data_IF_019835732314
#
_entry.id   IF_019835732314
#
_cell.length_a   1.000
_cell.length_b   1.000
_cell.length_c   1.000
_cell.angle_alpha   90.00
_cell.angle_beta   90.00
_cell.angle_gamma   90.00
#
_symmetry.space_group_name_H-M   'P 1'
#
loop_
_entity.id
_entity.type
_entity.pdbx_description
1 polymer ?
#
# COMPACT_ATOMS: atom_id res chain seq x y z
N UNK A 1 3.79 24.20 5.86
CA UNK A 1 2.69 23.60 6.55
C UNK A 1 2.69 21.93 7.11
N UNK A 2 2.84 21.76 7.98
CA UNK A 2 2.57 20.41 8.41
C UNK A 2 1.51 19.37 7.83
N UNK A 3 1.71 18.52 6.58
CA UNK A 3 0.58 17.63 5.89
C UNK A 3 0.88 15.90 6.14
N UNK A 4 0.60 15.50 6.13
CA UNK A 4 -0.06 13.89 5.57
C UNK A 4 0.58 13.00 4.50
N UNK A 5 0.60 12.11 4.62
CA UNK A 5 1.13 10.91 3.75
C UNK A 5 0.39 11.51 2.25
N UNK A 6 -0.63 11.32 2.60
CA UNK A 6 -2.30 11.29 1.97
C UNK A 6 -1.82 12.48 0.70
N UNK A 7 -1.01 13.71 1.28
CA UNK A 7 -1.02 15.03 0.57
C UNK A 7 0.17 15.12 -0.18
N UNK A 8 1.48 13.86 0.64
CA UNK A 8 2.18 13.81 -0.59
C UNK A 8 1.73 13.05 -1.85
N UNK A 9 1.25 11.82 -1.63
CA UNK A 9 0.77 11.29 -2.61
C UNK A 9 -0.40 10.28 -2.20
N UNK A 10 -1.61 10.93 -3.23
CA UNK A 10 -2.40 10.28 -2.92
C UNK A 10 -2.67 8.74 -3.12
N UNK A 11 -3.53 7.93 -2.42
CA UNK A 11 -3.45 6.96 -2.92
C UNK A 11 -2.20 6.00 -2.52
N UNK A 12 -1.20 6.56 -2.04
CA UNK A 12 0.35 5.71 -1.82
C UNK A 12 0.30 4.24 -1.33
N UNK A 13 0.92 3.49 -1.76
CA UNK A 13 0.74 2.19 -0.66
C UNK A 13 1.58 2.35 0.35
N UNK A 14 1.03 1.76 1.86
CA UNK A 14 1.50 1.98 2.50
C UNK A 14 1.51 0.30 3.46
N UNK A 15 0.91 0.02 4.46
CA UNK A 15 1.24 -1.52 5.12
C UNK A 15 0.85 -2.51 3.87
N UNK A 16 1.57 -3.63 4.33
CA UNK A 16 1.82 -4.88 3.79
C UNK A 16 1.16 -6.23 4.55
N UNK A 17 0.40 -6.95 4.10
CA UNK A 17 0.43 -8.87 4.36
C UNK A 17 1.43 -9.80 4.20
N UNK A 18 2.33 -9.71 5.13
CA UNK A 18 3.41 -10.33 4.51
C UNK A 18 3.40 -11.62 5.12
N UNK A 19 3.56 -12.91 4.29
CA UNK A 19 3.75 -14.21 4.86
C UNK A 19 4.97 -14.80 4.29
N UNK A 20 5.43 -15.86 4.40
CA UNK A 20 6.61 -16.12 3.86
C UNK A 20 6.43 -17.22 2.79
N UNK A 21 7.62 -17.63 2.27
CA UNK A 21 7.08 -18.74 0.86
C UNK A 21 6.84 -19.97 1.35
N UNK A 22 7.90 -20.26 2.14
CA UNK A 22 7.49 -21.50 3.00
C UNK A 22 6.27 -22.13 3.38
N UNK A 23 5.32 -20.87 4.32
CA UNK A 23 4.04 -20.93 4.69
C UNK A 23 2.99 -21.51 3.45
N UNK A 24 3.38 -20.12 2.53
CA UNK A 24 2.32 -20.11 1.34
C UNK A 24 2.52 -21.65 0.45
N UNK A 25 3.47 -22.29 -0.17
CA UNK A 25 3.79 -23.58 -0.56
C UNK A 25 3.16 -24.37 0.27
N UNK A 26 3.30 -24.76 1.90
CA UNK A 26 3.00 -25.24 2.51
C UNK A 26 1.16 -25.54 2.86
N UNK A 27 1.05 -24.31 2.88
CA UNK A 27 -0.58 -23.78 2.87
C UNK A 27 -1.66 -23.51 2.05
N UNK A 28 -1.74 -23.38 0.93
CA UNK A 28 -2.34 -22.65 -0.16
C UNK A 28 -3.38 -22.07 0.05
N UNK A 29 -4.26 -23.35 0.49
CA UNK A 29 -5.74 -23.02 1.04
C UNK A 29 -5.67 -22.32 2.25
N UNK A 30 -5.39 -22.31 2.89
CA UNK A 30 -5.28 -21.20 4.17
C UNK A 30 -4.63 -20.15 3.94
N UNK A 31 -3.87 -19.69 2.94
CA UNK A 31 -3.22 -18.91 2.44
C UNK A 31 -4.35 -18.05 1.83
N UNK A 32 -5.29 -18.75 1.22
CA UNK A 32 -6.37 -17.85 0.65
C UNK A 32 -7.35 -17.45 1.17
N UNK A 33 -7.86 -18.63 2.31
CA UNK A 33 -8.41 -18.33 3.34
C UNK A 33 -8.29 -17.06 4.08
N UNK A 34 -6.97 -16.50 4.78
CA UNK A 34 -6.40 -15.19 5.15
C UNK A 34 -6.55 -14.29 4.00
N UNK A 35 -6.51 -14.48 3.13
CA UNK A 35 -6.39 -13.02 1.93
C UNK A 35 -8.00 -12.75 1.91
N UNK A 36 -8.69 -13.64 1.49
CA UNK A 36 -10.25 -13.41 1.70
C UNK A 36 -10.94 -12.79 3.09
N UNK A 37 -10.10 -13.35 4.64
CA UNK A 37 -10.79 -12.84 5.63
C UNK A 37 -10.27 -10.87 5.80
N UNK A 38 -8.97 -10.93 5.35
CA UNK A 38 -8.88 -9.55 5.49
C UNK A 38 -9.59 -8.58 4.27
N UNK A 39 -9.74 -9.42 2.83
CA UNK A 39 -10.20 -8.63 1.95
C UNK A 39 -12.06 -8.29 2.62
N UNK A 40 -12.92 -8.63 3.38
CA UNK A 40 -13.61 -8.59 4.31
C UNK A 40 -13.43 -7.45 5.43
N UNK A 41 -12.36 -7.59 5.80
CA UNK A 41 -12.28 -6.81 6.94
C UNK A 41 -12.23 -5.51 6.66
N UNK A 42 -11.28 -5.23 5.46
CA UNK A 42 -11.50 -4.05 4.77
C UNK A 42 -12.35 -3.54 3.89
N UNK A 43 -12.80 -4.10 3.44
CA UNK A 43 -14.33 -3.94 2.94
C UNK A 43 -15.24 -3.37 4.13
N UNK A 44 -15.44 -4.11 5.26
CA UNK A 44 -16.14 -3.90 6.47
C UNK A 44 -15.84 -2.97 7.17
N UNK A 45 -14.45 -2.22 7.03
CA UNK A 45 -13.95 -0.77 7.75
C UNK A 45 -14.22 0.59 7.19
N UNK A 46 -14.40 -0.05 5.68
CA UNK A 46 -14.74 1.16 4.50
C UNK A 46 -16.36 1.79 4.12
N UNK A 47 -17.29 0.72 4.57
CA UNK A 47 -18.26 0.23 4.20
C UNK A 47 -19.23 1.53 4.68
N UNK A 48 -20.53 1.87 3.86
CA UNK A 48 -21.61 2.96 4.04
C UNK A 48 -20.55 4.30 4.82
N UNK A 49 -19.86 4.78 4.02
CA UNK A 49 -18.85 6.06 4.12
C UNK A 49 -18.06 5.67 5.63
N UNK A 50 -17.52 4.82 5.71
CA UNK A 50 -16.83 4.31 6.63
C UNK A 50 -17.72 4.38 8.58
N UNK A 51 -18.71 3.44 8.02
CA UNK A 51 -19.81 3.74 9.72
C UNK A 51 -18.85 2.61 10.70
N UNK A 52 -18.53 1.71 10.55
CA UNK A 52 -18.54 0.58 11.20
C UNK A 52 -16.87 0.94 11.90
N UNK A 53 -16.06 2.01 11.68
CA UNK A 53 -15.04 2.24 12.11
C UNK A 53 -14.78 2.84 13.54
N UNK A 54 -16.31 3.34 13.93
CA UNK A 54 -16.26 3.36 15.51
C UNK A 54 -16.40 2.10 16.41
N UNK A 55 -16.98 1.29 15.69
CA UNK A 55 -16.66 0.11 16.40
C UNK A 55 -15.13 -0.58 16.46
N UNK A 56 -14.34 -0.80 15.15
CA UNK A 56 -12.96 -1.00 14.98
C UNK A 56 -12.41 -0.39 15.83
N UNK A 57 -12.81 0.98 16.51
CA UNK A 57 -11.74 1.92 17.50
C UNK A 57 -12.47 1.30 18.45
N UNK A 58 -13.21 0.45 19.29
CA UNK A 58 -13.59 -0.45 20.22
C UNK A 58 -13.15 -1.95 20.35
N UNK A 59 -12.54 -1.66 19.90
CA UNK A 59 -12.03 -3.65 19.29
C UNK A 59 -10.84 -3.21 19.72
N UNK A 60 -10.05 -2.39 18.88
CA UNK A 60 -8.52 -1.78 19.02
C UNK A 60 -8.06 -1.39 20.74
N UNK A 61 -9.06 -0.30 20.75
CA UNK A 61 -9.08 0.00 22.33
C UNK A 61 -8.72 -0.98 23.59
N UNK A 62 -9.24 -2.44 23.06
CA UNK A 62 -9.46 -3.39 24.15
C UNK A 62 -7.75 -3.91 24.75
N UNK A 63 -7.80 -3.92 25.51
CA UNK A 63 -5.96 -4.44 26.48
C UNK A 63 -5.01 -5.57 25.71
N UNK A 64 -6.21 -6.65 24.94
CA UNK A 64 -5.47 -7.27 24.26
C UNK A 64 -5.49 -6.96 23.30
N UNK A 65 -5.29 -5.96 22.46
CA UNK A 65 -4.87 -5.23 21.18
C UNK A 65 -3.95 -4.17 21.27
N UNK A 66 -4.35 -3.21 21.28
CA UNK A 66 -3.60 -1.49 20.97
C UNK A 66 -3.65 -1.30 22.37
N UNK A 67 -4.71 -1.37 23.26
CA UNK A 67 -5.22 -0.92 24.83
C UNK A 67 -4.91 0.37 25.16
N UNK A 68 -4.68 1.32 24.09
CA UNK A 68 -4.95 2.88 24.07
C UNK A 68 -6.24 3.15 23.96
N UNK A 69 -6.32 4.68 24.72
CA UNK A 69 -7.63 5.07 24.36
C UNK A 69 -8.37 5.23 23.81
N UNK A 70 -9.70 5.01 23.63
CA UNK A 70 -10.45 5.19 22.37
C UNK A 70 -10.65 6.44 21.40
N UNK A 71 -10.19 7.37 22.57
CA UNK A 71 -10.90 8.75 21.55
C UNK A 71 -9.46 8.91 21.17
N UNK A 72 -7.89 8.73 21.58
CA UNK A 72 -6.65 8.66 20.60
C UNK A 72 -7.27 7.56 19.55
N UNK A 73 -7.49 6.86 19.29
CA UNK A 73 -7.30 5.76 18.14
C UNK A 73 -8.55 6.82 17.24
N UNK A 74 -9.54 7.33 17.66
CA UNK A 74 -10.62 7.60 16.55
C UNK A 74 -10.04 8.27 15.80
N UNK A 75 -8.98 9.49 16.38
CA UNK A 75 -8.63 10.51 15.23
C UNK A 75 -7.96 10.01 14.26
N UNK A 76 -7.30 8.78 14.21
CA UNK A 76 -6.97 8.47 13.04
C UNK A 76 -7.95 7.61 12.13
N UNK A 77 -8.54 7.21 13.16
CA UNK A 77 -10.24 6.16 11.93
C UNK A 77 -11.26 7.03 11.68
N UNK A 78 -11.56 7.88 12.13
CA UNK A 78 -12.59 8.73 12.06
C UNK A 78 -12.42 10.16 11.30
N UNK A 79 -11.34 10.40 10.60
CA UNK A 79 -11.07 11.21 9.71
C UNK A 79 -10.96 12.93 10.33
N UNK A 80 -10.33 12.84 11.92
CA UNK A 80 -10.12 14.16 12.27
C UNK A 80 -8.67 14.78 13.03
N UNK A 81 -7.76 15.07 11.93
CA UNK A 81 -6.61 15.32 12.28
C UNK A 81 -6.49 16.49 12.70
N UNK A 82 -5.54 16.48 14.23
CA UNK A 82 -4.81 18.42 14.68
C UNK A 82 -3.12 18.10 14.13
N UNK A 83 -3.30 18.81 13.03
CA UNK A 83 -1.58 18.69 12.45
C UNK A 83 -0.98 19.52 13.44
N UNK A 84 -0.90 21.28 13.69
CA UNK A 84 -0.43 21.29 14.90
C UNK A 84 -1.64 22.02 16.06
N UNK A 85 -1.13 22.69 17.30
CA UNK A 85 -1.66 23.34 18.07
C UNK A 85 -2.87 24.24 17.49
N UNK A 86 -4.56 23.76 17.66
CA UNK A 86 -5.46 24.40 17.11
C UNK A 86 -5.51 24.08 15.99
N UNK A 87 -4.65 23.50 14.74
CA UNK A 87 -5.57 23.12 12.78
C UNK A 87 -5.48 22.13 12.90
N UNK A 88 -6.91 22.24 13.25
CA UNK A 88 -8.03 20.55 12.74
C UNK A 88 -8.74 20.67 11.94
N UNK A 89 -8.49 19.41 10.74
CA UNK A 89 -8.84 19.44 9.87
C UNK A 89 -9.31 18.16 9.51
N UNK A 90 -10.14 18.27 8.30
CA UNK A 90 -10.77 16.69 8.01
C UNK A 90 -10.05 16.10 6.95
N UNK A 91 -10.33 14.74 7.62
CA UNK A 91 -9.34 13.99 6.77
C UNK A 91 -9.94 12.38 7.05
N UNK A 92 -11.20 12.44 6.34
CA UNK A 92 -12.19 11.31 6.54
C UNK A 92 -11.17 10.14 5.89
N UNK A 93 -10.71 10.65 4.26
CA UNK A 93 -10.05 9.05 3.81
C UNK A 93 -8.47 9.31 4.41
N UNK A 94 -7.86 9.20 5.56
CA UNK A 94 -6.75 9.55 5.88
C UNK A 94 -5.92 7.86 5.76
N UNK A 95 -7.38 6.97 6.08
CA UNK A 95 -7.17 5.22 6.16
C UNK A 95 -8.16 5.04 5.62
N UNK A 96 -7.87 4.35 3.90
CA UNK A 96 -8.79 3.62 3.09
C UNK A 96 -8.37 2.13 3.06
N UNK A 97 -9.39 1.24 3.38
CA UNK A 97 -8.75 -0.60 3.66
C UNK A 97 -9.32 -1.06 2.37
N UNK A 98 -10.27 -0.73 1.55
CA UNK A 98 -10.68 -1.59 0.71
C UNK A 98 -11.12 -0.52 -0.63
N UNK A 99 -11.89 0.61 -0.63
CA UNK A 99 -12.05 1.84 -1.68
C UNK A 99 -10.63 1.84 -2.56
N UNK A 100 -10.68 2.39 -3.30
CA UNK A 100 -9.83 2.41 -4.87
C UNK A 100 -8.76 1.21 -5.23
N UNK A 101 -9.36 -0.21 -4.68
CA UNK A 101 -8.17 -1.24 -4.85
C UNK A 101 -7.00 -1.02 -3.78
N UNK A 102 -7.41 -0.60 -2.75
CA UNK A 102 -6.07 -0.59 -2.04
C UNK A 102 -5.90 -1.76 -1.26
N UNK A 103 -6.80 -2.91 -1.31
CA UNK A 103 -5.97 -3.98 -0.95
C UNK A 103 -5.14 -4.91 -1.98
N UNK A 104 -5.50 -4.75 -3.26
CA UNK A 104 -4.74 -5.39 -4.23
C UNK A 104 -3.45 -4.74 -4.35
N UNK A 105 -2.20 -5.77 -4.32
CA UNK A 105 -0.73 -5.77 -3.75
C UNK A 105 -0.18 -5.38 -5.49
N UNK A 106 -0.28 -3.95 -5.90
CA UNK A 106 0.29 -3.76 -7.71
C UNK A 106 1.87 -4.18 -7.52
N UNK A 107 2.23 -3.95 -8.32
CA UNK A 107 3.80 -4.51 -8.88
C UNK A 107 4.41 -3.20 -8.66
N UNK A 108 3.36 -2.10 -8.98
CA UNK A 108 4.32 -0.77 -9.33
C UNK A 108 4.33 -0.05 -7.83
N UNK A 109 3.78 -0.34 -7.05
CA UNK A 109 3.59 0.14 -5.54
C UNK A 109 4.99 -0.35 -4.78
N UNK A 110 5.35 -2.16 -5.13
CA UNK A 110 6.55 -2.58 -4.73
C UNK A 110 8.12 -1.96 -5.40
N UNK A 111 7.62 -1.79 -6.94
CA UNK A 111 8.92 -0.65 -7.79
C UNK A 111 9.02 0.33 -7.26
N UNK A 112 8.14 1.22 -6.76
CA UNK A 112 8.41 2.35 -6.04
C UNK A 112 9.13 2.66 -4.91
N UNK A 113 8.70 1.62 -4.30
CA UNK A 113 9.50 1.35 -2.30
C UNK A 113 11.50 1.09 -3.22
N UNK A 114 10.87 -0.31 -4.18
CA UNK A 114 12.86 -0.46 -4.71
C UNK A 114 13.39 0.59 -5.36
N UNK A 115 12.95 1.67 -6.30
CA UNK A 115 13.44 3.12 -6.28
C UNK A 115 13.66 4.18 -5.12
N UNK A 116 13.18 4.06 -4.44
CA UNK A 116 13.54 4.75 -3.17
C UNK A 116 14.19 4.08 -2.34
N UNK A 117 14.95 3.27 -2.21
CA UNK A 117 15.44 1.89 -1.66
C UNK A 117 17.03 2.45 -2.37
N UNK A 118 16.77 2.42 -3.84
CA UNK A 118 18.03 2.60 -4.66
C UNK A 118 18.47 3.82 -4.59
N UNK A 119 17.44 5.14 -4.44
CA UNK A 119 17.46 6.42 -4.39
C UNK A 119 18.51 6.49 -3.14
N UNK A 120 18.23 6.25 -2.11
CA UNK A 120 18.88 6.48 -0.65
C UNK A 120 19.90 5.51 -0.49
N UNK A 121 20.13 4.39 -1.21
CA UNK A 121 21.48 3.77 -0.78
C UNK A 121 21.17 2.57 -0.55
N UNK A 122 19.88 2.27 -0.21
CA UNK A 122 19.70 0.31 0.29
C UNK A 122 20.24 -0.42 -0.53
N UNK A 123 19.75 -0.42 -1.75
CA UNK A 123 20.01 -0.78 -2.92
C UNK A 123 21.64 -0.29 -3.73
N UNK A 124 22.97 -0.84 -3.61
CA UNK A 124 23.92 0.27 -3.87
C UNK A 124 24.12 0.11 -5.35
N UNK A 125 23.87 -0.96 -6.09
CA UNK A 125 24.39 -0.99 -6.94
C UNK A 125 23.37 -0.52 -7.95
N UNK A 126 23.51 -0.22 -9.57
CA UNK A 126 22.45 0.30 -10.48
C UNK A 126 21.85 -1.20 -10.87
N UNK A 127 20.77 -1.29 -10.94
CA UNK A 127 19.76 -1.99 -11.27
C UNK A 127 18.97 -2.09 -12.89
N UNK A 128 18.74 -2.80 -13.65
CA UNK A 128 18.17 -2.46 -14.76
C UNK A 128 16.40 -2.40 -14.31
N UNK A 129 16.11 -1.77 -15.65
CA UNK A 129 14.45 -1.50 -15.32
C UNK A 129 13.40 -3.00 -14.93
N UNK A 130 14.15 -4.30 -15.81
CA UNK A 130 13.77 -5.32 -15.72
C UNK A 130 13.70 -5.88 -14.34
N UNK A 131 15.06 -5.98 -13.42
CA UNK A 131 15.65 -6.17 -12.60
C UNK A 131 14.15 -5.76 -11.30
N UNK A 132 13.86 -4.40 -11.62
CA UNK A 132 12.39 -4.44 -10.34
C UNK A 132 11.38 -4.82 -10.59
N UNK A 133 11.03 -4.83 -11.89
CA UNK A 133 9.70 -5.47 -12.38
C UNK A 133 9.78 -7.11 -11.55
N UNK A 134 10.90 -7.65 -12.21
CA UNK A 134 10.90 -9.06 -11.27
C UNK A 134 11.29 -9.48 -10.61
N UNK A 135 12.10 -8.46 -9.24
CA UNK A 135 12.27 -8.26 -7.60
C UNK A 135 10.28 -8.10 -7.26
N UNK A 136 9.83 -7.41 -7.50
CA UNK A 136 8.41 -6.87 -7.80
C UNK A 136 7.40 -8.33 -7.74
N UNK A 137 7.66 -8.84 -8.86
CA UNK A 137 6.88 -9.72 -9.08
C UNK A 137 7.46 -11.61 -8.08
N UNK A 138 8.33 -11.10 -7.85
CA UNK A 138 8.96 -12.67 -6.46
C UNK A 138 8.18 -12.41 -5.36
N UNK A 139 8.15 -10.99 -4.93
CA UNK A 139 7.41 -10.91 -3.48
C UNK A 139 6.06 -10.51 -3.90
N UNK A 140 5.23 -9.74 -4.59
CA UNK A 140 3.85 -9.22 -4.39
C UNK A 140 2.94 -10.73 -5.29
N UNK A 141 2.07 -10.99 -4.85
CA UNK A 141 1.34 -12.32 -5.22
C UNK A 141 -0.36 -11.61 -5.11
N UNK A 142 -0.67 -11.03 -6.55
CA UNK A 142 -1.63 -10.37 -6.70
C UNK A 142 -2.54 -11.60 -7.41
N UNK A 143 -2.11 -13.09 -7.41
CA UNK A 143 -2.41 -14.01 -8.13
C UNK A 143 -2.96 -14.96 -7.22
N UNK A 144 -2.83 -14.73 -5.55
CA UNK A 144 -3.41 -15.19 -4.49
C UNK A 144 -4.32 -14.28 -4.33
N UNK A 145 -4.49 -12.91 -4.50
CA UNK A 145 -5.64 -12.01 -4.34
C UNK A 145 -6.43 -12.33 -5.14
N UNK A 146 -6.22 -12.68 -6.25
CA UNK A 146 -7.50 -12.98 -7.35
C UNK A 146 -7.93 -13.91 -7.07
N UNK A 147 -7.60 -15.03 -6.57
CA UNK A 147 -8.17 -16.08 -6.44
C UNK A 147 -9.21 -15.70 -5.12
N UNK A 148 -8.86 -15.13 -4.25
CA UNK A 148 -9.36 -14.72 -2.73
C UNK A 148 -11.26 -14.27 -3.12
N UNK A 149 -10.78 -13.00 -4.01
CA UNK A 149 -11.78 -12.30 -4.31
C UNK A 149 -12.63 -13.39 -5.31
N UNK A 150 -11.97 -13.71 -6.24
CA UNK A 150 -13.03 -15.02 -7.32
C UNK A 150 -13.70 -15.82 -6.44
N UNK A 151 -13.15 -16.61 -5.05
CA UNK A 151 -13.99 -16.76 -4.56
C UNK A 151 -14.96 -16.43 -3.65
N UNK A 152 -14.54 -15.20 -2.94
CA UNK A 152 -16.20 -13.85 -2.38
C UNK A 152 -16.74 -13.58 -3.28
N UNK A 153 -16.84 -13.57 -4.60
CA UNK A 153 -17.23 -13.33 -6.06
C UNK A 153 -18.36 -14.19 -5.95
N UNK A 154 -18.13 -15.52 -6.26
CA UNK A 154 -18.72 -16.92 -6.51
C UNK A 154 -19.06 -17.05 -4.74
N UNK A 155 -19.36 -16.82 -3.62
CA UNK A 155 -19.91 -16.87 -2.48
C UNK A 155 -21.13 -16.07 -2.26
N UNK A 156 -21.25 -15.26 -3.51
CA UNK A 156 -22.31 -14.02 -3.35
C UNK A 156 -21.93 -12.95 -1.92
N UNK A 157 -20.79 -13.23 -2.01
CA UNK A 157 -20.10 -11.62 -1.03
C UNK A 157 -19.73 -10.58 -1.39
N UNK A 158 -19.24 -10.47 -2.45
CA UNK A 158 -19.24 -9.25 -2.92
C UNK A 158 -19.39 -9.28 -4.28
N UNK A 159 -19.21 -8.11 -5.09
CA UNK A 159 -19.85 -7.93 -6.66
C UNK A 159 -18.30 -8.31 -7.59
N UNK A 160 -18.29 -8.50 -9.26
CA UNK A 160 -16.77 -8.44 -9.43
C UNK A 160 -16.47 -6.66 -9.55
N UNK A 161 -17.45 -6.03 -9.95
CA UNK A 161 -17.51 -4.37 -9.96
C UNK A 161 -16.29 -3.93 -8.76
N UNK A 162 -16.35 -4.57 -7.82
CA UNK A 162 -15.72 -4.08 -6.40
C UNK A 162 -14.11 -4.78 -6.36
N UNK A 163 -13.57 -4.95 -7.53
CA UNK A 163 -12.26 -5.33 -7.76
C UNK A 163 -11.78 -4.96 -9.11
N UNK A 164 -10.55 -5.09 -9.07
CA UNK A 164 -9.59 -4.85 -10.55
C UNK A 164 -10.51 -5.49 -11.43
N UNK A 165 -10.50 -5.12 -12.79
CA UNK A 165 -10.96 -6.00 -13.97
C UNK A 165 -9.83 -7.27 -14.18
N UNK A 166 -9.64 -8.46 -13.30
CA UNK A 166 -8.67 -9.26 -13.43
C UNK A 166 -8.46 -10.02 -14.42
N UNK A 167 -9.28 -9.42 -15.67
CA UNK A 167 -9.04 -10.16 -17.53
C UNK A 167 -8.05 -9.50 -18.10
N UNK A 168 -7.81 -7.79 -17.78
CA UNK A 168 -7.08 -6.77 -18.40
C UNK A 168 -5.96 -6.29 -17.00
N UNK A 169 -6.60 -6.59 -15.82
CA UNK A 169 -5.53 -5.55 -14.93
C UNK A 169 -3.88 -6.43 -14.71
N UNK A 170 -3.06 -5.62 -15.32
CA UNK A 170 -1.82 -5.96 -14.91
C UNK A 170 -0.56 -6.21 -14.03
N UNK A 171 -0.91 -5.67 -13.19
CA UNK A 171 -0.83 -5.38 -11.72
C UNK A 171 0.34 -4.07 -11.89
N UNK A 172 -0.21 -3.09 -12.71
CA UNK A 172 0.52 -1.77 -12.91
C UNK A 172 -0.49 -0.61 -12.92
N UNK A 173 -0.33 0.36 -12.22
CA UNK A 173 -0.68 1.51 -12.03
C UNK A 173 -0.37 2.46 -12.95
N UNK A 174 -1.51 3.01 -13.68
CA UNK A 174 -1.31 4.07 -14.90
C UNK A 174 -0.22 5.18 -14.43
N UNK A 175 0.73 5.87 -15.23
CA UNK A 175 1.54 6.35 -15.39
C UNK A 175 0.77 7.76 -14.20
N UNK A 176 1.86 8.58 -13.23
CA UNK A 176 1.11 9.47 -12.22
C UNK A 176 2.17 10.51 -12.41
N UNK A 177 1.57 11.64 -11.67
CA UNK A 177 2.61 13.08 -11.29
C UNK A 177 2.05 13.52 -10.10
N UNK A 178 0.87 12.94 -9.33
CA UNK A 178 -0.20 13.31 -8.37
C UNK A 178 0.97 13.81 -7.04
N UNK A 179 2.53 12.85 -6.95
CA UNK A 179 3.09 13.60 -5.78
C UNK A 179 2.98 14.97 -5.83
N UNK A 180 3.53 15.39 -4.14
CA UNK A 180 3.61 16.47 -4.38
C UNK A 180 4.48 17.72 -4.86
N UNK A 181 5.99 16.95 -5.43
CA UNK A 181 6.38 17.71 -6.52
C UNK A 181 6.77 17.30 -7.93
N UNK A 182 5.39 17.21 -8.37
CA UNK A 182 5.21 17.00 -9.86
C UNK A 182 5.89 16.29 -10.60
N UNK A 183 6.87 15.18 -9.92
CA UNK A 183 7.67 13.99 -10.35
C UNK A 183 6.79 12.81 -10.94
N UNK A 184 7.03 12.89 -12.25
CA UNK A 184 6.38 11.76 -12.93
C UNK A 184 7.08 10.44 -12.89
N UNK A 185 5.70 9.21 -11.80
CA UNK A 185 6.40 8.13 -11.93
C UNK A 185 5.89 7.21 -12.88
N UNK A 186 6.71 6.40 -13.57
CA UNK A 186 5.95 5.25 -14.93
C UNK A 186 6.77 4.27 -13.78
N UNK A 187 5.94 2.88 -13.43
CA UNK A 187 6.49 1.70 -12.91
C UNK A 187 7.33 0.81 -14.23
N UNK A 188 7.21 1.07 -14.90
CA UNK A 188 7.82 0.43 -16.03
C UNK A 188 9.31 1.18 -16.63
N UNK A 189 9.31 2.22 -16.15
CA UNK A 189 10.74 2.73 -16.58
C UNK A 189 11.43 3.50 -14.96
N UNK A 190 11.40 2.51 -13.74
CA UNK A 190 12.37 2.79 -13.06
C UNK A 190 13.19 3.99 -12.82
N UNK A 191 14.15 3.71 -13.81
CA UNK A 191 15.34 4.52 -13.81
C UNK A 191 15.22 5.68 -14.44
N UNK A 192 14.59 5.80 -15.75
CA UNK A 192 13.94 6.91 -15.71
C UNK A 192 13.50 8.28 -14.40
N UNK A 193 12.45 7.57 -13.91
CA UNK A 193 12.33 8.40 -12.61
C UNK A 193 13.17 8.53 -11.93
N UNK A 194 14.09 7.52 -11.47
CA UNK A 194 15.30 7.76 -10.09
C UNK A 194 16.39 8.88 -11.40
N UNK A 195 16.39 8.90 -12.40
CA UNK A 195 17.12 10.37 -12.97
C UNK A 195 17.05 11.58 -12.75
N UNK A 196 14.95 11.74 -12.63
CA UNK A 196 14.23 13.24 -12.41
C UNK A 196 14.64 13.61 -10.55
N UNK A 197 15.70 13.59 -10.33
CA UNK A 197 16.01 13.88 -8.78
C UNK A 197 17.01 14.51 -8.66
N UNK A 198 17.05 15.78 -7.81
CA UNK A 198 18.35 16.14 -7.84
C UNK A 198 19.44 15.79 -6.43
N UNK A 199 18.43 14.72 -5.73
CA UNK A 199 19.22 14.13 -4.40
C UNK A 199 19.13 12.89 -4.74
N UNK A 200 19.94 11.84 -4.59
CA UNK A 200 19.77 10.47 -4.11
C UNK A 200 20.54 9.97 -5.24
N UNK A 201 20.94 8.47 -5.01
CA UNK A 201 21.57 7.94 -6.67
C UNK A 201 21.58 7.52 -7.38
N UNK A 202 21.74 8.13 -8.59
CA UNK A 202 21.66 7.62 -9.72
C UNK A 202 22.51 7.24 -10.73
N UNK A 203 22.00 6.29 -12.11
CA UNK A 203 22.38 5.17 -12.40
C UNK A 203 23.47 4.35 -11.86
N UNK A 204 24.96 4.88 -12.63
CA UNK A 204 25.76 3.92 -11.58
C UNK A 204 26.49 4.29 -10.08
N UNK A 205 25.81 5.83 -9.85
CA UNK A 205 26.42 6.24 -8.28
C UNK A 205 26.55 5.00 -7.37
N UNK A 206 27.51 5.04 -6.40
CA UNK A 206 27.25 3.97 -5.32
C UNK A 206 27.45 4.88 -4.31
N UNK A 207 26.63 4.53 -2.69
CA UNK A 207 26.81 4.74 -1.60
C UNK A 207 28.21 5.18 -1.04
N UNK A 208 28.26 6.52 -0.49
CA UNK A 208 29.26 7.03 0.13
C UNK A 208 29.81 6.27 1.16
N UNK A 209 30.54 5.65 1.62
CA UNK A 209 30.67 5.01 2.55
C UNK A 209 31.63 5.74 3.20
N UNK A 210 31.08 5.98 4.39
CA UNK A 210 31.94 7.33 5.43
C UNK A 210 32.82 6.67 5.86
N UNK A 211 34.38 7.11 4.90
CA UNK A 211 36.03 6.70 6.30
C UNK A 211 35.30 7.46 7.84
N UNK A 212 35.25 6.47 8.72
CA UNK A 212 34.85 6.24 9.83
C UNK A 212 35.96 6.70 10.55
#
# INVERSE_FOLDING_TARGET
PIITDLEIWKNNPEKVFGLTAEFTKKYPNTTIRLVKALIRAGHWLDENNNANRKEAVKILAKSQYVGADEAVIAKSMTGTFEFDKGDVRPVPDFNVFFRDNATYPFYSDAIWFLTQMRRWGQIGEEKSDQWYVDTAKSVYKPDIYQKAALALIAEGKFKPSQFPDFATETGFKPVTDTFIDKITYDAHKPNDYLAQFKIGLKGNEMPKVGAA
#
